data_IF_394625711903
#
_entry.id   IF_394625711903
#
_cell.length_a   1.000
_cell.length_b   1.000
_cell.length_c   1.000
_cell.angle_alpha   90.00
_cell.angle_beta   90.00
_cell.angle_gamma   90.00
#
_symmetry.space_group_name_H-M   'P 1'
#
loop_
_entity.id
_entity.type
_entity.pdbx_description
1 polymer ?
#
# COMPACT_ATOMS: atom_id res chain seq x y z
N UNK A 1 -3.23 -13.70 10.82
CA UNK A 1 -2.05 -12.99 10.96
C UNK A 1 -1.88 -12.33 9.87
N UNK A 2 -1.75 -10.78 10.58
CA UNK A 2 -1.49 -9.06 9.93
C UNK A 2 -0.04 -9.50 9.33
N UNK A 3 -0.09 -8.79 8.35
CA UNK A 3 1.76 -8.91 7.60
C UNK A 3 2.62 -7.66 8.56
N UNK A 4 1.92 -6.58 9.06
CA UNK A 4 2.63 -6.02 9.45
C UNK A 4 1.56 -4.87 10.50
N UNK A 5 1.85 -4.24 12.00
CA UNK A 5 0.88 -2.84 12.26
C UNK A 5 1.65 -2.05 12.09
N UNK A 6 0.13 -1.15 12.53
CA UNK A 6 0.67 0.33 11.92
C UNK A 6 -0.58 1.44 13.34
N UNK A 7 0.15 2.30 13.92
CA UNK A 7 -0.54 3.24 14.87
C UNK A 7 -1.17 4.19 14.17
N UNK A 8 -2.67 3.94 14.64
CA UNK A 8 -3.08 4.85 13.90
C UNK A 8 -3.00 6.86 14.36
N UNK A 9 -3.21 7.82 14.01
CA UNK A 9 -2.96 9.04 14.60
C UNK A 9 -1.51 9.21 13.97
N UNK A 10 -0.65 8.43 13.24
CA UNK A 10 0.50 8.86 12.42
C UNK A 10 0.43 9.22 11.12
N UNK A 11 1.49 9.67 10.54
CA UNK A 11 2.02 9.58 8.93
C UNK A 11 2.14 8.26 8.69
N UNK A 12 0.98 7.99 7.44
CA UNK A 12 1.02 6.28 6.83
C UNK A 12 1.91 6.60 5.93
N UNK A 13 2.82 5.64 5.80
CA UNK A 13 4.31 6.09 5.24
C UNK A 13 4.72 4.25 5.06
N UNK A 14 4.54 3.53 3.31
CA UNK A 14 5.43 2.12 3.87
C UNK A 14 6.02 2.49 2.63
N UNK A 15 7.22 1.93 2.54
CA UNK A 15 8.25 1.46 0.98
C UNK A 15 8.01 0.54 0.83
N UNK A 16 7.37 -0.49 -0.43
CA UNK A 16 7.44 -1.60 -1.11
C UNK A 16 8.57 -1.80 -1.92
N UNK A 17 8.48 -3.54 -2.10
CA UNK A 17 9.86 -3.59 -3.58
C UNK A 17 8.89 -4.57 -4.37
N UNK A 18 8.55 -4.46 -5.56
CA UNK A 18 7.58 -5.26 -6.58
C UNK A 18 9.46 -6.19 -6.67
N UNK A 19 8.48 -7.46 -6.93
CA UNK A 19 9.94 -8.76 -7.26
C UNK A 19 9.15 -9.28 -8.20
N UNK A 20 9.79 -10.02 -9.26
CA UNK A 20 9.39 -10.96 -10.32
C UNK A 20 9.21 -12.23 -9.50
N UNK A 21 9.19 -13.52 -9.96
CA UNK A 21 9.17 -14.60 -9.65
C UNK A 21 10.96 -15.36 -9.26
N UNK A 22 11.30 -14.72 -9.94
CA UNK A 22 13.36 -14.76 -9.91
C UNK A 22 13.57 -14.40 -8.93
N UNK A 23 12.97 -13.14 -8.55
CA UNK A 23 13.46 -12.17 -7.09
C UNK A 23 14.27 -10.74 -7.46
N UNK A 24 13.92 -10.75 -9.08
CA UNK A 24 14.21 -9.50 -9.52
C UNK A 24 13.48 -8.47 -9.60
N UNK A 25 13.76 -7.19 -9.04
CA UNK A 25 13.20 -5.92 -8.94
C UNK A 25 12.51 -5.73 -10.57
N UNK A 26 10.57 -5.14 -10.70
CA UNK A 26 10.78 -4.85 -11.93
C UNK A 26 10.74 -3.67 -11.81
N UNK A 27 10.94 -2.99 -13.66
CA UNK A 27 10.64 -2.08 -13.83
C UNK A 27 9.74 -1.58 -13.79
N UNK A 28 9.41 -0.42 -13.33
CA UNK A 28 8.04 0.84 -12.67
C UNK A 28 8.18 2.18 -13.58
N UNK A 29 9.39 1.95 -14.38
CA UNK A 29 9.42 3.61 -14.67
C UNK A 29 8.36 4.26 -15.42
N UNK A 30 7.42 3.30 -16.12
CA UNK A 30 6.38 3.66 -16.90
C UNK A 30 5.41 3.16 -16.56
N UNK A 31 4.86 2.72 -15.15
CA UNK A 31 3.19 2.48 -14.97
C UNK A 31 3.19 3.22 -14.11
N UNK A 32 1.86 3.38 -14.26
CA UNK A 32 0.65 3.92 -13.18
C UNK A 32 0.42 2.77 -12.18
N UNK A 33 0.42 3.56 -10.87
CA UNK A 33 -0.05 2.72 -9.69
C UNK A 33 -1.14 3.34 -8.69
N UNK A 34 -1.85 2.09 -8.57
CA UNK A 34 -3.28 2.75 -7.63
C UNK A 34 -3.64 1.70 -6.29
N UNK A 35 -3.71 2.19 -5.20
CA UNK A 35 -4.04 1.35 -3.92
C UNK A 35 -5.20 1.85 -3.06
N UNK A 36 -5.81 0.74 -2.76
CA UNK A 36 -7.25 0.98 -2.05
C UNK A 36 -6.68 0.50 -0.60
N UNK A 37 -7.20 1.39 0.37
CA UNK A 37 -7.21 0.36 2.12
C UNK A 37 -8.70 0.18 2.40
N UNK A 38 -8.77 -1.10 2.89
CA UNK A 38 -10.37 -1.63 2.56
C UNK A 38 -10.22 -2.76 4.25
N UNK A 39 -11.05 -2.39 4.54
CA UNK A 39 -11.75 -3.41 5.68
C UNK A 39 -11.59 -4.74 5.33
N UNK A 40 -12.49 -5.93 6.11
CA UNK A 40 -12.94 -7.08 5.75
C UNK A 40 -14.01 -6.92 5.23
N UNK A 41 -14.86 -6.28 4.96
CA UNK A 41 -16.38 -5.96 4.89
C UNK A 41 -15.83 -4.93 3.28
N UNK A 42 -15.13 -4.86 2.88
CA UNK A 42 -14.35 -4.10 1.29
C UNK A 42 -14.86 -2.71 1.67
N UNK A 43 -15.33 -2.60 2.96
CA UNK A 43 -15.85 -0.83 2.85
C UNK A 43 -13.81 0.05 2.32
N UNK A 44 -14.34 0.91 1.93
CA UNK A 44 -12.96 1.93 1.34
C UNK A 44 -13.01 2.90 3.02
N UNK A 45 -12.05 2.59 3.62
CA UNK A 45 -11.32 3.36 4.49
C UNK A 45 -10.12 4.45 3.93
N UNK A 46 -9.61 4.61 3.05
CA UNK A 46 -9.01 5.48 2.35
C UNK A 46 -8.35 5.12 1.13
N UNK A 47 -8.22 6.37 -0.10
CA UNK A 47 -7.33 5.75 -1.30
C UNK A 47 -6.02 5.95 -1.02
N UNK A 48 -5.09 5.15 -1.19
CA UNK A 48 -3.68 5.52 -0.80
C UNK A 48 -2.76 6.17 -2.15
N UNK A 49 -2.05 7.25 -1.87
CA UNK A 49 -1.50 7.88 -2.79
C UNK A 49 0.01 6.51 -2.86
N UNK A 50 0.07 6.23 -4.45
CA UNK A 50 1.05 5.53 -4.87
C UNK A 50 2.27 6.16 -5.53
N UNK A 51 3.51 6.26 -5.34
CA UNK A 51 4.57 6.49 -6.06
C UNK A 51 5.79 5.77 -6.34
N UNK A 52 6.43 5.86 -7.07
CA UNK A 52 7.56 5.31 -8.04
C UNK A 52 8.37 5.80 -7.40
N UNK A 53 9.22 5.34 -7.31
CA UNK A 53 10.49 5.46 -6.41
C UNK A 53 11.46 5.83 -7.98
N UNK A 54 11.81 7.66 -8.17
CA UNK A 54 12.95 7.62 -9.54
C UNK A 54 14.40 6.53 -8.76
N UNK A 55 14.92 6.02 -10.17
CA UNK A 55 15.91 5.05 -9.77
C UNK A 55 16.36 4.11 -8.61
N UNK A 56 15.38 3.40 -8.82
CA UNK A 56 15.10 2.43 -7.72
C UNK A 56 14.15 1.43 -7.80
N UNK A 57 14.52 0.60 -9.24
CA UNK A 57 13.77 -0.27 -10.04
C UNK A 57 12.73 -1.27 -8.82
N UNK A 58 11.38 -1.32 -9.32
CA UNK A 58 10.43 -1.95 -8.52
C UNK A 58 10.69 -1.35 -6.98
N UNK A 59 10.85 -0.20 -6.71
CA UNK A 59 10.39 0.66 -5.28
C UNK A 59 9.57 1.61 -5.59
N UNK A 60 8.19 0.92 -4.50
CA UNK A 60 7.16 2.19 -4.66
C UNK A 60 6.98 2.58 -3.41
N UNK A 61 5.77 3.60 -3.35
CA UNK A 61 5.71 4.10 -1.97
C UNK A 61 3.98 4.13 -1.40
N UNK A 62 3.39 3.58 -0.68
CA UNK A 62 2.44 3.97 -0.44
C UNK A 62 2.13 5.13 0.42
N UNK A 63 1.29 5.76 0.74
CA UNK A 63 1.11 6.99 2.07
C UNK A 63 -0.31 7.34 1.17
N UNK A 64 -0.70 7.90 2.87
CA UNK A 64 -2.03 8.70 2.82
C UNK A 64 -1.81 10.01 3.26
N UNK A 65 -1.69 10.88 2.44
CA UNK A 65 -1.64 12.40 3.14
C UNK A 65 -2.95 12.60 4.46
N UNK A 66 -4.02 11.80 4.47
CA UNK A 66 -4.73 12.78 5.45
C UNK A 66 -4.80 12.16 6.69
N UNK A 67 -5.37 12.78 7.72
CA UNK A 67 -5.83 12.05 9.01
C UNK A 67 -6.09 10.49 9.33
N UNK A 68 -5.12 9.54 10.20
CA UNK A 68 -5.05 8.13 10.64
C UNK A 68 -6.01 8.14 11.63
N UNK A 69 -6.25 9.21 12.37
CA UNK A 69 -7.00 8.70 13.82
C UNK A 69 -7.99 7.75 13.49
N UNK A 70 -9.04 8.22 12.27
CA UNK A 70 -10.70 7.81 12.52
C UNK A 70 -10.56 6.19 11.83
N UNK A 71 -9.03 5.92 11.92
CA UNK A 71 -8.99 4.79 11.31
C UNK A 71 -9.44 3.42 12.18
N UNK A 72 -10.07 2.59 12.16
CA UNK A 72 -10.89 1.56 12.59
C UNK A 72 -9.65 1.06 13.60
N UNK A 73 -9.69 0.04 14.33
CA UNK A 73 -8.51 -0.25 15.51
C UNK A 73 -9.00 -1.95 14.57
N UNK A 74 -8.87 -2.16 13.56
CA UNK A 74 -8.87 -3.71 13.31
C UNK A 74 -7.38 -4.20 11.80
N UNK A 75 -8.00 -5.74 11.84
CA UNK A 75 -7.33 -5.29 10.17
C UNK A 75 -7.93 -5.05 9.03
N UNK A 76 -7.09 -4.37 8.49
CA UNK A 76 -7.25 -3.41 6.91
C UNK A 76 -6.99 -4.40 6.22
N UNK A 77 -6.98 -4.45 4.71
CA UNK A 77 -6.45 -4.53 3.68
C UNK A 77 -5.68 -4.01 2.21
N UNK A 78 -4.92 -4.42 1.76
CA UNK A 78 -4.79 -3.47 0.25
C UNK A 78 -3.69 -4.44 -0.32
N UNK A 79 -4.17 -4.15 -1.99
CA UNK A 79 -3.51 -4.31 -2.94
C UNK A 79 -2.67 -3.11 -3.52
N UNK A 80 -2.12 -3.59 -4.39
CA UNK A 80 -1.59 -2.83 -5.09
C UNK A 80 -2.16 -2.97 -6.72
N UNK A 81 -2.24 -2.20 -7.42
CA UNK A 81 -2.51 -2.30 -9.08
C UNK A 81 -2.05 -1.84 -9.76
N UNK A 82 -1.07 -2.38 -10.35
CA UNK A 82 0.09 -1.54 -11.84
C UNK A 82 -0.65 -1.63 -12.67
N UNK A 83 -0.82 -0.57 -13.74
CA UNK A 83 -0.97 -0.17 -14.74
C UNK A 83 -0.26 0.29 -15.93
N UNK A 84 0.26 -1.05 -16.89
CA UNK A 84 1.22 -0.76 -18.01
C UNK A 84 0.64 0.18 -19.09
N UNK A 85 1.44 0.85 -19.83
CA UNK A 85 1.61 1.75 -21.19
C UNK A 85 0.17 1.23 -22.24
N UNK A 86 0.93 0.23 -22.24
CA UNK A 86 -0.02 -1.12 -22.66
C UNK A 86 -1.71 -0.47 -22.41
N UNK A 87 -1.87 -0.98 -21.57
CA UNK A 87 -3.38 -1.07 -20.24
C UNK A 87 -3.42 -2.37 -19.83
N UNK A 88 -1.91 -3.02 -19.93
CA UNK A 88 -2.16 -4.52 -18.93
C UNK A 88 -1.90 -3.89 -17.42
N UNK A 89 -2.93 -4.74 -16.63
CA UNK A 89 -3.47 -5.04 -15.44
C UNK A 89 -2.41 -5.65 -14.66
N UNK A 90 -2.33 -5.36 -14.06
CA UNK A 90 -1.59 -6.26 -12.63
C UNK A 90 -2.00 -5.72 -11.46
N UNK A 91 -2.25 -6.62 -10.44
CA UNK A 91 -2.09 -6.80 -9.09
C UNK A 91 -1.15 -7.54 -8.80
N UNK A 92 -0.50 -6.85 -7.11
CA UNK A 92 -0.17 -7.70 -6.26
C UNK A 92 -0.62 -8.37 -5.40
N UNK A 93 -0.26 -9.33 -4.47
CA UNK A 93 -0.91 -10.19 -3.23
C UNK A 93 -1.14 -8.70 -2.39
N UNK A 94 -2.46 -9.40 -1.75
CA UNK A 94 -3.00 -8.72 -0.89
C UNK A 94 -2.21 -8.62 0.72
N UNK A 95 -1.92 -7.44 0.83
CA UNK A 95 -0.97 -7.45 2.26
C UNK A 95 -2.56 -6.89 2.89
N UNK A 96 -2.06 -6.97 4.35
CA UNK A 96 -2.96 -7.00 5.51
C UNK A 96 -2.35 -6.49 6.56
N UNK A 97 -3.17 -5.02 7.25
CA UNK A 97 -2.38 -4.45 8.45
C UNK A 97 -3.19 -4.41 9.65
N UNK A 98 -2.36 -4.34 10.89
CA UNK A 98 -3.24 -4.25 11.95
C UNK A 98 -3.22 -2.98 12.33
N UNK A 99 -4.45 -2.40 12.46
CA UNK A 99 -4.46 -0.71 13.25
C UNK A 99 -4.68 -1.13 14.51
N UNK A 100 -3.76 -0.36 15.17
CA UNK A 100 -3.46 -0.05 16.31
C UNK A 100 -3.65 0.94 16.78
N UNK A 101 -4.21 1.15 18.82
CA UNK A 101 -4.13 2.47 18.97
C UNK A 101 -2.68 2.85 19.32
N UNK A 102 -2.28 4.46 19.14
CA UNK A 102 -0.95 4.86 19.78
C UNK A 102 -1.08 5.03 21.50
N UNK A 103 0.24 4.30 22.08
CA UNK A 103 0.70 4.52 23.59
C UNK A 103 0.77 5.83 23.58
N UNK A 104 1.52 6.43 23.03
CA UNK A 104 1.94 7.99 22.80
C UNK A 104 1.12 8.81 22.48
N UNK A 105 0.74 9.76 23.55
CA UNK A 105 -0.59 11.24 23.01
C UNK A 105 0.58 12.28 22.21
#
# INVERSE_FOLDING_TARGET
MADFTFKRGTTFLITCIVQDRTGVPVDLGRVRVAADLRDAQNTLIAPLEASVVPDQPGTYTLAYPGDTSGWPLTVLRTDVQFTDLDGTIMQTQTITIAVVDRVTQ
#
